data_IF_419064174124
#
_entry.id   IF_419064174124
#
_cell.length_a   1.000
_cell.length_b   1.000
_cell.length_c   1.000
_cell.angle_alpha   90.00
_cell.angle_beta   90.00
_cell.angle_gamma   90.00
#
_symmetry.space_group_name_H-M   'P 1'
#
loop_
_entity.id
_entity.type
_entity.pdbx_description
1 polymer ?
#
# COMPACT_ATOMS: atom_id res chain seq x y z
N UNK A 1 -24.39 17.41 12.57
CA UNK A 1 -23.51 17.30 11.35
C UNK A 1 -23.61 16.47 10.38
N UNK A 2 -24.29 16.64 9.12
CA UNK A 2 -24.49 15.89 7.75
C UNK A 2 -23.46 15.67 6.65
N UNK A 3 -23.05 14.57 6.71
CA UNK A 3 -22.08 14.41 5.70
C UNK A 3 -22.53 13.02 4.79
N UNK A 4 -22.22 13.44 3.41
CA UNK A 4 -22.76 12.25 2.13
C UNK A 4 -21.42 11.80 2.15
N UNK A 5 -21.36 10.57 2.08
CA UNK A 5 -20.75 9.65 1.47
C UNK A 5 -20.73 9.03 -0.26
N UNK A 6 -20.17 8.58 -0.68
CA UNK A 6 -20.75 7.93 -2.38
C UNK A 6 -18.98 7.23 -3.08
N UNK A 7 -19.21 5.41 -2.99
CA UNK A 7 -18.38 5.31 -3.41
C UNK A 7 -19.10 4.18 -4.74
N UNK A 8 -17.25 3.87 -5.45
CA UNK A 8 -17.53 3.36 -6.73
C UNK A 8 -16.50 2.72 -6.98
N UNK A 9 -16.49 1.33 -7.93
CA UNK A 9 -15.20 0.64 -8.51
C UNK A 9 -15.85 -0.15 -9.31
N UNK A 10 -14.33 -0.85 -9.95
CA UNK A 10 -14.65 -2.47 -11.02
C UNK A 10 -13.41 -3.06 -10.48
N UNK A 11 -13.51 -4.26 -10.81
CA UNK A 11 -12.46 -5.27 -10.32
C UNK A 11 -12.17 -5.94 -11.03
N UNK A 12 -10.79 -6.60 -11.98
CA UNK A 12 -10.65 -7.87 -12.78
C UNK A 12 -9.70 -8.41 -12.38
N UNK A 13 -9.99 -9.54 -12.31
CA UNK A 13 -9.10 -10.22 -12.13
C UNK A 13 -8.97 -11.51 -13.53
N UNK A 14 -7.63 -11.56 -13.37
CA UNK A 14 -6.54 -12.75 -14.48
C UNK A 14 -6.22 -13.68 -14.01
N UNK A 15 -6.69 -14.77 -13.93
CA UNK A 15 -5.70 -16.38 -13.28
C UNK A 15 -5.16 -16.85 -14.22
N UNK A 16 -4.14 -17.57 -14.07
CA UNK A 16 -3.76 -18.92 -14.63
C UNK A 16 -3.17 -19.78 -13.92
N UNK A 17 -3.73 -20.81 -14.08
CA UNK A 17 -3.71 -22.60 -13.06
C UNK A 17 -2.67 -23.25 -13.49
N UNK A 18 -2.63 -23.24 -14.88
CA UNK A 18 -1.70 -24.61 -15.32
C UNK A 18 -0.57 -24.58 -15.81
N UNK A 19 0.57 -24.86 -16.05
CA UNK A 19 1.62 -25.44 -16.67
C UNK A 19 2.76 -24.56 -16.25
N UNK A 20 3.99 -24.47 -16.61
CA UNK A 20 5.33 -23.92 -15.89
C UNK A 20 5.29 -22.56 -15.35
N UNK A 21 4.44 -21.42 -16.00
CA UNK A 21 4.15 -20.30 -15.28
C UNK A 21 2.56 -20.31 -14.86
N UNK A 22 2.29 -20.18 -13.21
CA UNK A 22 0.93 -20.28 -12.90
C UNK A 22 1.37 -18.57 -12.32
N UNK A 23 -0.14 -18.01 -11.50
CA UNK A 23 -0.11 -16.73 -10.68
C UNK A 23 -1.43 -16.65 -11.21
N UNK A 24 -1.30 -15.03 -10.67
CA UNK A 24 -2.59 -14.29 -11.02
C UNK A 24 -2.66 -12.61 -11.15
N UNK A 25 -2.88 -11.64 -11.62
CA UNK A 25 -3.06 -10.10 -11.79
C UNK A 25 -4.59 -9.73 -11.38
N UNK A 26 -4.26 -8.91 -10.49
CA UNK A 26 -6.08 -8.44 -9.88
C UNK A 26 -5.03 -6.56 -10.09
N UNK A 27 -6.20 -6.01 -10.59
CA UNK A 27 -6.50 -4.65 -11.04
C UNK A 27 -7.73 -4.26 -10.57
N UNK A 28 -7.65 -3.36 -9.55
CA UNK A 28 -9.22 -2.44 -8.60
C UNK A 28 -9.15 -1.38 -8.87
N UNK A 29 -10.07 -0.47 -9.38
CA UNK A 29 -10.28 1.14 -9.74
C UNK A 29 -11.62 1.11 -8.51
N UNK A 30 -11.09 1.92 -7.19
CA UNK A 30 -12.15 2.28 -6.06
C UNK A 30 -11.99 3.89 -6.16
N UNK A 31 -13.04 4.62 -6.09
CA UNK A 31 -13.45 5.53 -5.27
C UNK A 31 -14.12 6.14 -4.55
N UNK A 32 -13.50 6.65 -3.08
CA UNK A 32 -14.21 6.77 -1.56
C UNK A 32 -14.20 8.50 -1.29
N UNK A 33 -15.45 9.32 -1.44
CA UNK A 33 -15.79 10.79 -1.80
C UNK A 33 -16.80 10.58 -0.69
N UNK A 34 -16.40 11.67 0.32
CA UNK A 34 -17.40 12.56 0.86
C UNK A 34 -17.62 13.73 0.83
N UNK A 35 -18.20 14.25 0.84
CA UNK A 35 -18.99 16.06 0.95
C UNK A 35 -19.77 16.16 2.38
N UNK A 36 -19.23 17.21 2.64
CA UNK A 36 -19.71 18.05 3.99
C UNK A 36 -20.84 19.03 3.83
N UNK A 37 -21.86 19.59 3.73
CA UNK A 37 -22.46 20.01 3.01
C UNK A 37 -23.89 20.38 4.01
N UNK A 38 -23.91 20.87 4.84
CA UNK A 38 -24.70 21.22 6.18
C UNK A 38 -24.76 22.35 6.16
N UNK A 39 -26.45 23.19 6.20
CA UNK A 39 -26.90 24.87 6.27
C UNK A 39 -26.42 25.14 7.55
N UNK A 40 -26.26 24.16 8.41
CA UNK A 40 -26.19 24.81 9.71
C UNK A 40 -24.91 25.47 10.14
N UNK A 41 -23.72 25.13 9.27
CA UNK A 41 -22.20 25.43 9.49
C UNK A 41 -22.02 26.19 8.14
N UNK A 42 -21.36 27.72 9.00
CA UNK A 42 -20.95 28.80 8.16
C UNK A 42 -19.41 28.46 7.42
N UNK A 43 -19.04 27.55 7.48
CA UNK A 43 -17.66 27.44 6.80
C UNK A 43 -17.83 25.78 7.01
N UNK A 44 -18.30 24.70 5.42
CA UNK A 44 -17.92 23.90 5.25
C UNK A 44 -16.90 23.38 4.52
N UNK A 45 -16.41 21.98 5.37
CA UNK A 45 -15.40 21.31 4.66
C UNK A 45 -14.94 21.32 3.36
N UNK A 46 -13.91 21.80 2.70
CA UNK A 46 -13.64 22.21 1.59
C UNK A 46 -14.78 23.06 0.69
N UNK A 47 -15.26 23.69 1.41
CA UNK A 47 -16.62 24.91 0.81
C UNK A 47 -17.69 24.23 0.18
N UNK A 48 -18.01 22.47 0.45
CA UNK A 48 -18.86 21.89 0.78
C UNK A 48 -18.86 21.12 -0.78
N UNK A 49 -17.68 21.25 -1.23
CA UNK A 49 -17.28 20.27 -2.82
C UNK A 49 -16.89 18.85 -1.66
N UNK A 50 -17.16 18.01 -2.74
CA UNK A 50 -16.70 16.30 -2.66
C UNK A 50 -15.15 16.16 -2.59
N UNK A 51 -14.90 15.88 -1.36
CA UNK A 51 -13.36 15.48 -1.32
C UNK A 51 -12.76 13.97 -0.94
N UNK A 52 -12.15 13.47 -1.35
CA UNK A 52 -11.14 11.82 -1.19
C UNK A 52 -11.32 11.77 0.36
N UNK A 53 -11.90 10.63 0.69
CA UNK A 53 -11.79 9.93 1.79
C UNK A 53 -10.36 9.71 2.24
N UNK A 54 -9.95 9.27 3.44
CA UNK A 54 -8.74 9.15 3.88
C UNK A 54 -8.09 8.10 3.62
N UNK A 55 -8.98 6.75 3.40
CA UNK A 55 -8.51 5.56 2.66
C UNK A 55 -8.76 5.56 1.11
N UNK A 56 -9.07 6.56 0.04
CA UNK A 56 -9.37 6.33 -1.15
C UNK A 56 -7.79 6.02 -2.33
N UNK A 57 -7.77 5.07 -2.13
CA UNK A 57 -6.89 4.24 -3.17
C UNK A 57 -7.45 4.11 -4.46
N UNK A 58 -7.35 5.49 -5.75
CA UNK A 58 -7.91 4.96 -6.87
C UNK A 58 -7.72 3.50 -7.54
N UNK A 59 -6.61 3.15 -7.74
CA UNK A 59 -5.46 2.45 -8.09
C UNK A 59 -5.06 1.48 -7.73
N UNK A 60 -5.41 0.02 -7.46
CA UNK A 60 -4.53 -1.30 -6.80
C UNK A 60 -4.10 -2.10 -7.62
N UNK A 61 -2.95 -2.74 -7.58
CA UNK A 61 -2.52 -4.01 -8.73
C UNK A 61 -1.82 -5.06 -7.97
N UNK A 62 -1.89 -5.85 -7.67
CA UNK A 62 -1.59 -7.35 -7.51
C UNK A 62 -1.08 -8.20 -8.13
N UNK A 63 -0.10 -8.71 -8.40
CA UNK A 63 0.47 -9.91 -9.24
C UNK A 63 1.16 -10.23 -8.50
N UNK A 64 0.64 -11.76 -8.59
CA UNK A 64 1.54 -13.05 -7.88
C UNK A 64 1.82 -13.92 -9.33
N UNK A 65 3.20 -14.35 -9.68
CA UNK A 65 3.78 -15.22 -10.48
C UNK A 65 4.77 -16.45 -10.08
N UNK A 66 4.25 -17.76 -10.16
CA UNK A 66 5.14 -18.65 -9.56
C UNK A 66 5.73 -19.46 -11.04
N UNK A 67 6.78 -19.67 -10.90
CA UNK A 67 7.54 -20.00 -12.35
C UNK A 67 8.03 -21.41 -11.67
N UNK A 68 7.79 -22.77 -12.56
CA UNK A 68 8.20 -24.20 -11.80
C UNK A 68 8.93 -23.66 -13.18
N UNK A 69 10.54 -23.97 -12.52
CA UNK A 69 11.95 -24.43 -13.42
C UNK A 69 12.14 -25.48 -13.78
N UNK A 70 12.08 -26.72 -12.14
CA UNK A 70 11.82 -27.82 -13.02
C UNK A 70 11.11 -28.64 -11.54
N UNK A 71 11.32 -30.15 -11.24
CA UNK A 71 10.40 -30.63 -9.91
C UNK A 71 10.98 -30.29 -9.06
N UNK A 72 12.06 -29.88 -8.47
CA UNK A 72 12.77 -29.32 -6.92
C UNK A 72 13.02 -27.67 -6.65
N UNK A 73 12.97 -26.61 -8.00
CA UNK A 73 12.99 -25.36 -8.16
C UNK A 73 11.57 -24.85 -9.11
N UNK A 74 11.19 -24.04 -8.15
CA UNK A 74 10.46 -23.00 -8.67
C UNK A 74 10.57 -21.33 -7.81
N UNK A 75 10.46 -20.14 -8.72
CA UNK A 75 10.56 -19.14 -8.59
C UNK A 75 8.90 -18.83 -7.92
N UNK A 76 8.93 -17.36 -6.87
CA UNK A 76 7.76 -16.82 -6.91
C UNK A 76 8.10 -15.37 -6.93
N UNK A 77 7.13 -14.90 -7.45
CA UNK A 77 7.65 -13.07 -7.51
C UNK A 77 5.83 -12.36 -7.00
N UNK A 78 5.94 -11.69 -6.03
CA UNK A 78 4.61 -10.87 -5.28
C UNK A 78 5.05 -9.57 -5.78
N UNK A 79 3.94 -8.62 -6.52
CA UNK A 79 4.22 -7.11 -6.44
C UNK A 79 3.23 -6.93 -6.00
N UNK A 80 2.75 -5.73 -5.32
CA UNK A 80 1.87 -5.20 -4.90
C UNK A 80 2.41 -3.15 -5.43
N UNK A 81 1.11 -2.87 -6.13
CA UNK A 81 0.98 -1.25 -6.38
C UNK A 81 -0.40 -0.51 -5.94
N UNK A 82 -0.57 0.43 -4.76
CA UNK A 82 -1.30 1.07 -5.08
C UNK A 82 -1.48 2.38 -4.62
N UNK A 83 -1.95 3.60 -5.17
CA UNK A 83 -2.06 4.66 -4.98
C UNK A 83 -2.42 5.57 -3.71
N UNK A 84 -1.02 6.33 -3.81
CA UNK A 84 -1.02 6.86 -2.19
C UNK A 84 -2.31 7.33 -1.42
N UNK A 85 -2.69 7.17 -0.02
CA UNK A 85 -3.27 7.81 0.75
C UNK A 85 -3.94 9.61 0.52
N UNK A 86 -4.72 9.91 0.52
CA UNK A 86 -4.83 11.78 0.47
C UNK A 86 -4.54 11.57 2.24
N UNK A 87 -3.78 13.20 2.06
CA UNK A 87 -3.84 13.66 3.51
C UNK A 87 -3.78 15.28 2.89
N UNK A 88 -4.14 16.11 4.40
CA UNK A 88 -4.02 17.66 4.14
C UNK A 88 -2.73 17.97 4.77
N UNK A 89 -2.40 19.19 4.05
CA UNK A 89 -0.84 19.28 4.47
C UNK A 89 -1.09 20.58 5.10
N UNK A 90 -0.35 21.60 5.51
CA UNK A 90 0.43 22.18 6.63
C UNK A 90 0.96 23.14 5.29
N UNK A 91 0.23 24.78 5.14
CA UNK A 91 0.27 25.19 4.10
C UNK A 91 0.96 26.40 4.29
N UNK A 92 0.63 27.25 5.73
CA UNK A 92 1.71 28.37 6.17
C UNK A 92 0.72 28.48 7.36
N UNK A 93 1.29 29.48 7.88
CA UNK A 93 0.78 30.49 9.23
C UNK A 93 0.43 31.34 9.35
N UNK A 94 -0.13 31.99 10.02
CA UNK A 94 -1.02 33.17 10.56
C UNK A 94 -1.22 33.03 12.20
N UNK A 95 -1.12 34.59 12.36
CA UNK A 95 -1.33 34.85 13.92
C UNK A 95 -2.81 35.03 13.91
N UNK A 96 -3.39 34.90 15.56
CA UNK A 96 -4.78 35.13 15.47
C UNK A 96 -4.94 34.83 17.10
N UNK A 97 -5.28 35.90 18.05
CA UNK A 97 -5.63 35.55 20.04
C UNK A 97 -4.53 35.55 20.41
N UNK A 98 -3.09 36.43 19.39
CA UNK A 98 -1.84 36.35 20.47
C UNK A 98 -1.21 35.07 20.00
N UNK A 99 -1.35 34.30 19.25
CA UNK A 99 -0.64 33.01 18.86
C UNK A 99 -0.74 32.47 17.70
N UNK A 100 0.60 31.69 17.31
CA UNK A 100 0.70 31.14 16.06
C UNK A 100 -0.60 30.18 15.56
N UNK A 101 -1.03 30.32 14.55
CA UNK A 101 -2.01 28.92 14.57
C UNK A 101 -1.07 28.44 13.00
N UNK A 102 -1.21 27.17 12.61
CA UNK A 102 -0.72 26.34 11.32
C UNK A 102 -2.19 26.93 10.65
N UNK A 103 -1.96 27.13 9.04
CA UNK A 103 -2.80 27.03 7.96
C UNK A 103 -2.73 25.66 7.27
N UNK A 104 -3.71 24.51 6.91
CA UNK A 104 -3.70 23.70 6.85
C UNK A 104 -4.55 24.06 4.62
N UNK A 105 -3.98 22.75 4.39
CA UNK A 105 -4.79 23.29 2.51
C UNK A 105 -6.44 22.29 3.26
N UNK A 106 -6.85 22.67 1.89
CA UNK A 106 -7.82 22.15 1.61
C UNK A 106 -7.73 20.33 2.10
N UNK A 107 -9.12 19.72 2.62
CA UNK A 107 -8.83 18.52 3.53
C UNK A 107 -8.88 17.60 2.55
N UNK A 108 -7.53 16.68 2.21
CA UNK A 108 -7.41 14.98 1.84
C UNK A 108 -6.90 16.02 0.22
N UNK A 109 -6.51 17.09 0.13
CA UNK A 109 -6.48 17.56 -1.43
C UNK A 109 -5.11 17.07 -2.12
N UNK A 110 -4.14 16.64 -1.27
CA UNK A 110 -2.88 16.28 -1.79
C UNK A 110 -2.56 14.58 -1.70
N UNK A 111 -1.95 13.98 -1.55
CA UNK A 111 -1.81 12.21 -1.38
C UNK A 111 0.06 12.36 -1.10
N UNK A 112 0.06 11.18 -0.70
CA UNK A 112 1.47 10.60 0.18
C UNK A 112 1.81 9.45 -1.31
N UNK A 113 2.83 9.65 -1.58
CA UNK A 113 3.88 8.67 -2.52
C UNK A 113 3.21 7.41 -2.63
N UNK A 114 2.71 6.90 -4.00
CA UNK A 114 2.56 5.49 -3.89
C UNK A 114 3.08 4.31 -3.51
N UNK A 115 2.65 3.51 -2.73
CA UNK A 115 3.05 2.22 -2.46
C UNK A 115 3.43 1.36 -3.83
N UNK A 116 4.67 0.55 -3.77
CA UNK A 116 5.33 -0.54 -4.86
C UNK A 116 6.41 -1.03 -3.93
N UNK A 117 5.67 -2.81 -4.35
CA UNK A 117 6.52 -3.53 -2.96
C UNK A 117 6.88 -4.77 -4.23
N UNK A 118 8.02 -5.45 -4.31
CA UNK A 118 7.98 -6.65 -4.76
C UNK A 118 8.86 -7.27 -3.79
N UNK A 119 8.02 -8.53 -4.05
CA UNK A 119 8.79 -9.63 -3.28
C UNK A 119 9.56 -10.86 -4.01
N UNK A 120 10.36 -11.80 -4.07
CA UNK A 120 10.96 -12.38 -4.42
C UNK A 120 11.48 -13.50 -3.74
N UNK A 121 11.28 -14.90 -4.18
CA UNK A 121 11.59 -16.17 -3.79
C UNK A 121 11.96 -17.37 -4.32
N UNK A 122 13.06 -18.24 -3.99
CA UNK A 122 13.16 -19.48 -4.67
C UNK A 122 12.73 -20.49 -3.71
N UNK A 123 12.34 -21.67 -4.24
CA UNK A 123 11.30 -22.66 -3.48
C UNK A 123 12.12 -23.78 -4.12
N UNK A 124 12.67 -24.55 -2.99
CA UNK A 124 13.33 -25.68 -2.84
C UNK A 124 12.72 -26.84 -2.62
N UNK A 125 12.25 -28.18 -3.33
CA UNK A 125 11.92 -29.11 -2.29
C UNK A 125 12.64 -30.27 -2.78
N UNK A 126 12.55 -31.05 -1.60
CA UNK A 126 13.53 -32.38 -1.38
C UNK A 126 13.02 -33.66 -2.32
N UNK A 127 14.05 -34.21 -2.42
CA UNK A 127 14.18 -35.26 -3.31
C UNK A 127 12.78 -36.35 -2.88
N UNK A 128 11.60 -35.95 -3.70
CA UNK A 128 10.38 -36.89 -3.26
C UNK A 128 10.49 -38.44 -3.40
N UNK A 129 11.64 -39.45 -2.40
CA UNK A 129 11.26 -40.89 -2.52
C UNK A 129 10.37 -41.30 -2.23
N UNK A 130 9.27 -42.11 -2.91
CA UNK A 130 7.89 -42.61 -2.76
C UNK A 130 8.06 -43.59 -1.16
N UNK A 131 9.10 -43.88 -0.14
CA UNK A 131 9.05 -44.37 0.88
C UNK A 131 9.34 -43.59 2.03
N UNK A 132 9.76 -41.98 1.66
CA UNK A 132 10.03 -41.43 2.55
C UNK A 132 8.97 -40.88 3.78
N UNK A 133 9.38 -40.94 4.73
CA UNK A 133 8.02 -40.67 5.59
C UNK A 133 8.21 -39.08 6.21
N UNK A 134 8.76 -37.92 5.83
CA UNK A 134 9.02 -36.83 5.60
C UNK A 134 9.52 -36.00 4.35
N UNK A 135 9.05 -34.97 3.72
CA UNK A 135 8.81 -34.03 3.00
C UNK A 135 9.57 -32.85 3.66
N UNK A 136 10.55 -32.72 2.97
CA UNK A 136 11.18 -31.34 3.38
C UNK A 136 11.38 -30.46 2.15
N UNK A 137 10.83 -28.62 2.67
CA UNK A 137 11.13 -27.95 1.51
C UNK A 137 11.92 -26.80 1.91
N UNK A 138 12.56 -25.89 1.25
CA UNK A 138 13.06 -24.87 2.21
C UNK A 138 12.68 -23.45 0.97
N UNK A 139 12.63 -22.40 1.50
CA UNK A 139 12.24 -21.42 0.75
C UNK A 139 13.15 -20.38 1.23
N UNK A 140 13.82 -19.44 0.14
CA UNK A 140 14.88 -18.65 0.41
C UNK A 140 14.34 -17.32 -0.78
N UNK A 141 14.06 -16.14 0.26
CA UNK A 141 13.63 -15.18 -0.67
C UNK A 141 14.11 -13.61 0.01
N UNK A 142 13.57 -12.61 -0.48
CA UNK A 142 13.88 -11.11 -0.55
C UNK A 142 12.37 -10.91 0.05
N UNK A 143 12.19 -10.10 0.64
CA UNK A 143 10.82 -8.92 1.08
C UNK A 143 11.29 -7.45 0.60
N UNK A 144 10.66 -6.70 0.02
CA UNK A 144 11.17 -5.46 -0.36
C UNK A 144 12.32 -5.65 -1.32
N UNK A 145 12.30 -6.34 -2.40
CA UNK A 145 13.39 -6.35 -3.16
C UNK A 145 14.17 -5.06 -3.78
N UNK A 146 13.30 -4.61 -4.09
CA UNK A 146 13.61 -3.12 -4.73
C UNK A 146 14.37 -2.30 -3.43
N UNK A 147 14.09 -2.32 -1.98
CA UNK A 147 14.50 -1.28 -1.56
C UNK A 147 13.79 -0.20 -1.29
N UNK A 148 12.94 -0.34 -1.97
CA UNK A 148 11.94 1.34 -1.75
C UNK A 148 11.47 1.31 -0.08
N UNK A 149 11.80 2.73 0.32
CA UNK A 149 10.90 3.23 1.61
C UNK A 149 9.58 4.02 0.78
N UNK A 150 8.57 2.82 1.18
CA UNK A 150 7.07 2.88 1.39
C UNK A 150 6.67 3.78 2.16
N UNK A 151 5.82 4.93 2.55
CA UNK A 151 5.64 5.64 3.09
C UNK A 151 4.36 5.06 3.54
N UNK A 152 4.28 4.87 5.16
CA UNK A 152 3.29 4.30 5.79
C UNK A 152 2.43 6.19 6.27
N UNK A 153 3.09 6.94 7.04
CA UNK A 153 2.47 7.76 7.29
C UNK A 153 3.83 8.96 6.87
N UNK A 154 3.01 10.65 7.29
CA UNK A 154 3.69 11.12 6.91
C UNK A 154 2.85 12.41 7.91
N UNK A 155 4.36 13.20 8.87
CA UNK A 155 3.78 13.67 10.11
C UNK A 155 4.95 15.01 9.80
N UNK A 156 4.01 16.30 10.54
CA UNK A 156 4.62 17.05 10.44
C UNK A 156 5.14 17.85 11.75
N UNK A 157 6.30 18.54 12.03
CA UNK A 157 6.70 18.91 13.38
C UNK A 157 7.12 20.75 12.81
N UNK A 158 6.82 21.51 14.10
CA UNK A 158 7.09 22.69 13.71
C UNK A 158 8.76 22.57 14.66
N UNK A 159 9.34 23.06 13.84
CA UNK A 159 10.81 23.46 14.93
C UNK A 159 11.03 25.14 14.13
N UNK A 160 11.80 25.81 14.73
CA UNK A 160 12.30 26.97 14.75
C UNK A 160 11.39 27.95 14.12
N UNK A 161 10.19 27.49 14.00
CA UNK A 161 9.38 28.54 13.19
C UNK A 161 9.18 27.65 11.60
N UNK A 162 9.68 26.90 11.39
CA UNK A 162 9.25 26.37 10.11
C UNK A 162 8.46 24.52 10.36
N UNK A 163 8.10 25.09 9.37
CA UNK A 163 7.53 23.15 9.42
C UNK A 163 8.09 22.46 8.34
N UNK A 164 8.64 21.25 9.04
CA UNK A 164 8.97 20.06 8.52
C UNK A 164 8.13 18.66 8.27
N UNK A 165 8.20 18.18 6.92
CA UNK A 165 7.44 16.79 6.70
C UNK A 165 8.60 15.78 6.55
N UNK A 166 7.80 14.43 7.48
CA UNK A 166 8.36 13.84 8.11
C UNK A 166 7.90 13.06 7.40
N UNK A 167 8.20 11.58 6.54
CA UNK A 167 8.03 10.51 5.79
C UNK A 167 8.22 9.14 7.17
N UNK A 168 7.01 8.16 7.58
CA UNK A 168 7.52 7.15 8.53
C UNK A 168 6.95 5.98 7.58
N UNK A 169 8.65 5.11 6.92
CA UNK A 169 8.72 3.91 6.35
C UNK A 169 8.80 2.70 7.34
N UNK A 170 7.64 2.23 7.07
CA UNK A 170 7.87 0.52 8.03
C UNK A 170 8.63 -0.35 6.57
N UNK A 171 9.41 -0.92 6.97
CA UNK A 171 10.31 -2.04 5.75
C UNK A 171 11.07 -0.86 5.15
N UNK A 172 12.08 0.04 4.98
CA UNK A 172 12.59 0.76 4.16
C UNK A 172 13.60 0.39 3.30
N UNK A 173 13.94 -1.31 3.75
CA UNK A 173 14.91 -1.77 2.91
C UNK A 173 14.95 -3.13 2.52
N UNK A 174 15.30 -3.88 1.64
CA UNK A 174 14.90 -5.49 1.15
C UNK A 174 15.68 -6.41 2.62
N UNK A 175 14.86 -7.24 2.98
CA UNK A 175 14.61 -8.22 3.87
C UNK A 175 14.73 -9.45 3.36
N UNK A 176 16.27 -10.31 3.56
CA UNK A 176 16.17 -11.49 3.34
C UNK A 176 15.49 -12.58 4.65
N UNK A 177 14.64 -13.63 3.88
CA UNK A 177 14.50 -14.70 4.65
C UNK A 177 14.59 -15.78 4.04
N UNK A 178 14.70 -16.83 4.97
CA UNK A 178 14.90 -18.11 5.03
C UNK A 178 13.76 -19.04 5.50
N UNK A 179 13.09 -19.86 4.99
CA UNK A 179 12.25 -20.90 5.86
C UNK A 179 12.27 -22.40 5.51
N UNK A 180 12.03 -22.84 6.32
CA UNK A 180 12.08 -24.61 6.42
C UNK A 180 11.14 -25.30 7.18
N UNK A 181 10.38 -26.16 6.15
CA UNK A 181 9.20 -26.71 5.90
C UNK A 181 9.57 -27.84 6.07
N UNK A 182 8.47 -29.15 7.39
CA UNK A 182 8.58 -30.53 7.08
C UNK A 182 7.43 -30.77 6.74
N UNK A 183 6.91 -31.65 6.18
CA UNK A 183 5.78 -32.49 6.31
C UNK A 183 5.73 -33.76 6.71
N UNK A 184 5.06 -34.63 7.57
CA UNK A 184 4.95 -36.03 8.16
C UNK A 184 3.91 -36.79 7.07
#
# INVERSE_FOLDING_TARGET
MNTKGKAYGAEVMIKKTQGKLNGWLSYTYSRILLQMDDPSISTPVNGGKWYPANYDKPHEVTAVGNFKVNHRFSLSLNMTYSTGRPITLPVGRFYYGGSQRVLYSDRNAYRIPDYIRADFSLNIDGNYKVKQRTHNSWTIGVYNLTGRRNPFSVYYVSENGLVNGYKLSIFGSAIPFINFNIRF
#
